data_IF_814577242609
#
_entry.id   IF_814577242609
#
_cell.length_a   1.000
_cell.length_b   1.000
_cell.length_c   1.000
_cell.angle_alpha   90.00
_cell.angle_beta   90.00
_cell.angle_gamma   90.00
#
_symmetry.space_group_name_H-M   'P 1'
#
loop_
_entity.id
_entity.type
_entity.pdbx_description
1 polymer ?
#
# COMPACT_ATOMS: atom_id res chain seq x y z
N UNK A 1 -26.11 63.73 -24.54
CA UNK A 1 -27.12 62.43 -23.59
C UNK A 1 -26.47 61.61 -24.09
N UNK A 2 -27.03 60.85 -25.24
CA UNK A 2 -26.71 59.52 -25.95
C UNK A 2 -25.29 58.66 -25.77
N UNK A 3 -24.54 59.58 -26.53
CA UNK A 3 -22.99 59.12 -26.54
C UNK A 3 -22.73 58.47 -25.02
N UNK A 4 -22.61 59.50 -23.72
CA UNK A 4 -22.44 58.86 -22.77
C UNK A 4 -23.00 57.27 -22.16
N UNK A 5 -24.42 57.25 -22.28
CA UNK A 5 -25.13 55.86 -21.83
C UNK A 5 -24.61 55.16 -22.99
N UNK A 6 -24.41 55.30 -24.20
CA UNK A 6 -23.62 54.06 -25.43
C UNK A 6 -22.40 53.32 -24.66
N UNK A 7 -21.66 54.69 -24.25
CA UNK A 7 -20.72 54.50 -23.86
C UNK A 7 -19.82 53.79 -22.25
N UNK A 8 -20.90 53.93 -21.58
CA UNK A 8 -21.74 53.10 -20.14
C UNK A 8 -21.70 51.67 -20.14
N UNK A 9 -22.51 51.46 -21.24
CA UNK A 9 -23.08 50.42 -21.62
C UNK A 9 -21.74 49.16 -22.56
N UNK A 10 -21.46 49.41 -23.14
CA UNK A 10 -19.96 49.14 -23.52
C UNK A 10 -19.01 48.30 -22.85
N UNK A 11 -18.69 49.87 -21.52
CA UNK A 11 -17.47 49.77 -20.70
C UNK A 11 -17.76 48.10 -20.00
N UNK A 12 -19.76 48.06 -19.44
CA UNK A 12 -20.14 47.42 -18.52
C UNK A 12 -20.31 45.76 -18.86
N UNK A 13 -20.44 46.05 -20.71
CA UNK A 13 -20.34 44.64 -21.56
C UNK A 13 -19.01 44.02 -21.38
N UNK A 14 -17.63 45.12 -21.92
CA UNK A 14 -16.06 44.86 -21.70
C UNK A 14 -16.18 43.85 -20.44
N UNK A 15 -16.49 44.80 -19.61
CA UNK A 15 -15.77 44.50 -17.71
C UNK A 15 -16.62 42.58 -18.03
N UNK A 16 -17.67 42.93 -17.78
CA UNK A 16 -18.84 41.32 -17.60
C UNK A 16 -17.80 39.94 -18.62
N UNK A 17 -17.16 40.45 -19.70
CA UNK A 17 -16.77 39.52 -20.51
C UNK A 17 -15.49 39.34 -20.09
N UNK A 18 -14.88 39.65 -19.86
CA UNK A 18 -13.49 39.96 -19.16
C UNK A 18 -13.28 39.40 -17.63
N UNK A 19 -14.15 39.45 -16.75
CA UNK A 19 -14.56 38.80 -16.03
C UNK A 19 -15.50 37.06 -15.62
N UNK A 20 -16.02 37.11 -16.74
CA UNK A 20 -16.32 35.52 -17.09
C UNK A 20 -14.86 35.18 -17.47
N UNK A 21 -14.00 36.03 -18.69
CA UNK A 21 -12.78 35.12 -19.29
C UNK A 21 -12.04 34.52 -17.40
N UNK A 22 -11.49 35.51 -17.07
CA UNK A 22 -11.33 35.84 -15.67
C UNK A 22 -11.46 34.13 -14.88
N UNK A 23 -12.82 34.10 -14.28
CA UNK A 23 -13.74 33.26 -13.76
C UNK A 23 -13.27 31.94 -14.07
N UNK A 24 -13.25 31.42 -15.54
CA UNK A 24 -13.37 30.55 -16.55
C UNK A 24 -11.36 30.03 -16.39
N UNK A 25 -10.91 30.77 -16.00
CA UNK A 25 -9.41 30.78 -16.07
C UNK A 25 -9.40 29.92 -14.86
N UNK A 26 -9.89 30.86 -14.17
CA UNK A 26 -9.68 30.24 -12.76
C UNK A 26 -9.86 28.96 -12.32
N UNK A 27 -11.35 28.53 -12.72
CA UNK A 27 -12.08 27.61 -12.31
C UNK A 27 -11.20 26.30 -13.02
N UNK A 28 -10.73 26.49 -14.18
CA UNK A 28 -9.40 25.51 -15.14
C UNK A 28 -8.46 24.97 -14.00
N UNK A 29 -7.74 26.63 -13.54
CA UNK A 29 -6.74 26.31 -12.62
C UNK A 29 -6.95 25.33 -11.27
N UNK A 30 -8.09 25.95 -10.62
CA UNK A 30 -8.49 25.16 -9.44
C UNK A 30 -9.06 23.91 -9.73
N UNK A 31 -9.48 23.57 -11.00
CA UNK A 31 -10.07 21.59 -11.11
C UNK A 31 -8.64 20.96 -11.22
N UNK A 32 -7.53 21.71 -11.97
CA UNK A 32 -6.80 20.84 -12.31
C UNK A 32 -5.55 21.35 -11.22
N UNK A 33 -5.62 22.03 -10.18
CA UNK A 33 -5.18 21.58 -8.81
C UNK A 33 -5.62 20.36 -7.54
N UNK A 34 -7.09 20.55 -7.82
CA UNK A 34 -7.75 19.77 -6.85
C UNK A 34 -7.17 18.36 -7.37
N UNK A 35 -7.34 17.95 -9.13
CA UNK A 35 -7.14 16.44 -9.57
C UNK A 35 -5.81 16.45 -9.14
N UNK A 36 -4.34 16.70 -8.91
CA UNK A 36 -3.47 16.63 -8.69
C UNK A 36 -3.25 16.53 -7.25
N UNK A 37 -3.95 17.16 -6.31
CA UNK A 37 -3.88 17.07 -5.19
C UNK A 37 -4.59 15.64 -4.76
N UNK A 38 -5.64 14.81 -5.61
CA UNK A 38 -6.39 14.11 -5.03
C UNK A 38 -5.66 12.57 -5.78
N UNK A 39 -4.56 12.93 -7.05
CA UNK A 39 -3.77 12.04 -7.10
C UNK A 39 -2.61 11.63 -6.31
N UNK A 40 -1.98 12.78 -5.99
CA UNK A 40 -1.31 12.83 -4.78
C UNK A 40 -1.47 11.66 -3.87
N UNK A 41 -2.81 12.47 -3.05
CA UNK A 41 -3.24 11.94 -1.54
C UNK A 41 -3.57 10.44 -2.21
N UNK A 42 -4.12 9.66 -3.67
CA UNK A 42 -3.82 8.47 -3.67
C UNK A 42 -2.27 7.80 -3.47
N UNK A 43 -1.68 8.30 -4.83
CA UNK A 43 -0.43 7.45 -4.27
C UNK A 43 0.15 7.58 -3.05
N UNK A 44 -0.40 8.37 -2.21
CA UNK A 44 0.30 8.48 -0.67
C UNK A 44 -0.43 7.29 -0.06
N UNK A 45 -1.83 7.11 0.18
CA UNK A 45 -2.88 6.11 0.19
C UNK A 45 -1.93 4.57 -0.01
N UNK A 46 -1.75 4.53 -1.34
CA UNK A 46 -0.96 3.30 -1.85
C UNK A 46 0.63 2.76 -1.29
N UNK A 47 1.48 4.17 -1.36
CA UNK A 47 2.47 3.73 -0.63
C UNK A 47 2.51 3.31 1.05
N UNK A 48 1.92 4.14 1.48
CA UNK A 48 1.14 3.61 2.97
C UNK A 48 0.78 2.24 3.33
N UNK A 49 -0.14 2.11 2.26
CA UNK A 49 -0.79 0.44 2.17
C UNK A 49 0.89 -0.82 1.72
N UNK A 50 1.08 -0.38 1.13
CA UNK A 50 2.83 -0.67 0.70
C UNK A 50 3.78 -1.34 2.20
N UNK A 51 4.08 0.22 2.48
CA UNK A 51 4.74 0.05 3.77
C UNK A 51 4.49 -0.58 4.79
N UNK A 52 3.19 -0.74 5.42
CA UNK A 52 2.44 -1.06 6.35
C UNK A 52 2.41 -2.86 6.09
N UNK A 53 2.33 -3.57 4.91
CA UNK A 53 2.43 -4.39 4.76
C UNK A 53 3.58 -4.96 4.87
N UNK A 54 4.86 -4.14 4.59
CA UNK A 54 6.38 -4.79 4.26
C UNK A 54 6.63 -4.81 5.63
N UNK A 55 6.45 -3.81 7.00
CA UNK A 55 6.30 -3.68 8.05
C UNK A 55 5.85 -5.03 8.68
N UNK A 56 4.55 -5.56 8.42
CA UNK A 56 3.94 -6.36 9.14
C UNK A 56 4.20 -7.70 8.85
N UNK A 57 5.14 -7.70 7.62
CA UNK A 57 5.43 -8.67 6.90
C UNK A 57 6.98 -9.49 8.04
N UNK A 58 7.83 -7.76 8.10
CA UNK A 58 9.01 -7.93 9.10
C UNK A 58 9.20 -8.70 10.50
N UNK A 59 8.13 -7.59 11.01
CA UNK A 59 6.91 -8.16 12.32
C UNK A 59 7.08 -9.39 12.58
N UNK A 60 6.37 -10.09 11.50
CA UNK A 60 5.86 -11.60 11.19
C UNK A 60 6.92 -12.54 11.39
N UNK A 61 8.01 -12.78 10.87
CA UNK A 61 9.44 -13.24 10.72
C UNK A 61 10.41 -12.84 11.94
N UNK A 62 10.03 -11.71 12.53
CA UNK A 62 10.88 -11.91 13.83
C UNK A 62 10.36 -12.27 14.71
N UNK A 63 9.17 -12.63 14.77
CA UNK A 63 7.84 -13.11 15.97
C UNK A 63 8.36 -14.83 15.62
N UNK A 64 8.39 -15.51 13.95
CA UNK A 64 8.67 -16.72 14.06
C UNK A 64 9.97 -16.64 14.22
N UNK A 65 11.00 -16.47 13.91
CA UNK A 65 12.51 -16.50 13.66
C UNK A 65 12.41 -16.76 15.83
N UNK A 66 11.96 -16.02 16.49
CA UNK A 66 11.72 -15.59 18.00
C UNK A 66 11.45 -17.26 18.94
N UNK A 67 10.15 -17.43 18.49
CA UNK A 67 9.51 -18.75 18.25
C UNK A 67 9.90 -19.96 18.00
N UNK A 68 11.14 -20.15 16.80
CA UNK A 68 11.77 -21.18 16.75
C UNK A 68 12.66 -21.40 17.11
N UNK A 69 13.26 -20.80 17.83
CA UNK A 69 14.54 -20.59 18.52
C UNK A 69 14.12 -21.04 19.84
N UNK A 70 12.51 -19.95 20.23
CA UNK A 70 12.13 -21.09 21.85
C UNK A 70 11.92 -22.93 21.57
N UNK A 71 11.22 -22.79 20.85
CA UNK A 71 10.84 -24.16 20.55
C UNK A 71 12.28 -24.68 20.23
N UNK A 72 13.19 -24.57 19.57
CA UNK A 72 14.69 -25.49 19.54
C UNK A 72 15.34 -25.87 20.99
N UNK A 73 14.97 -24.71 22.29
CA UNK A 73 14.96 -24.67 23.25
C UNK A 73 14.23 -25.83 24.45
N UNK A 74 13.06 -25.15 24.11
CA UNK A 74 12.25 -25.78 24.87
C UNK A 74 10.82 -26.33 24.23
N UNK A 75 10.66 -27.64 23.61
CA UNK A 75 9.20 -28.22 23.08
C UNK A 75 8.44 -28.12 23.89
N UNK A 76 7.53 -27.24 23.76
CA UNK A 76 6.14 -27.04 24.41
C UNK A 76 4.87 -26.65 24.08
N UNK A 77 3.75 -26.74 24.59
CA UNK A 77 2.52 -26.15 23.93
C UNK A 77 2.45 -24.48 23.72
N UNK A 78 3.33 -23.96 24.49
CA UNK A 78 3.39 -22.54 24.46
C UNK A 78 4.09 -21.98 22.75
N UNK A 79 5.38 -22.45 22.59
CA UNK A 79 6.06 -22.47 21.86
C UNK A 79 5.24 -22.87 20.28
N UNK A 80 4.73 -23.78 20.51
CA UNK A 80 4.13 -24.31 19.21
C UNK A 80 2.91 -23.29 18.82
N UNK A 81 2.34 -23.13 19.92
CA UNK A 81 1.25 -22.02 19.91
C UNK A 81 1.64 -20.94 18.88
N UNK A 82 2.80 -20.21 19.35
CA UNK A 82 3.53 -19.15 18.82
C UNK A 82 3.89 -19.48 17.46
N UNK A 83 4.33 -20.29 17.30
CA UNK A 83 4.79 -20.46 15.62
C UNK A 83 3.58 -20.83 14.65
N UNK A 84 2.09 -21.54 14.94
CA UNK A 84 0.87 -21.72 14.56
C UNK A 84 0.07 -19.71 14.48
N UNK A 85 0.34 -19.12 15.42
CA UNK A 85 -0.26 -17.97 15.26
C UNK A 85 0.59 -17.19 14.50
N UNK A 86 2.19 -17.23 14.05
CA UNK A 86 3.23 -16.84 13.21
C UNK A 86 2.26 -16.89 11.47
N UNK A 87 2.10 -18.40 11.99
CA UNK A 87 1.42 -19.20 10.35
C UNK A 87 0.12 -18.57 9.65
N UNK A 88 -0.54 -17.91 10.76
CA UNK A 88 -1.48 -17.89 10.61
C UNK A 88 -1.35 -16.10 9.88
N UNK A 89 -0.86 -15.48 10.68
CA UNK A 89 -0.54 -14.06 10.55
C UNK A 89 0.12 -14.36 8.98
N UNK A 90 0.95 -15.06 8.52
CA UNK A 90 1.68 -15.46 7.20
C UNK A 90 0.55 -15.91 6.51
N UNK A 91 -0.53 -16.29 6.50
CA UNK A 91 -1.48 -16.65 5.28
C UNK A 91 -2.00 -15.24 5.12
N UNK A 92 -2.70 -15.23 6.12
CA UNK A 92 -3.48 -13.59 5.71
C UNK A 92 -2.43 -12.34 5.01
N UNK A 93 -1.00 -12.24 5.09
CA UNK A 93 -0.44 -11.02 4.37
C UNK A 93 -0.48 -11.88 3.15
N UNK A 94 0.16 -13.11 3.08
CA UNK A 94 -0.17 -13.61 1.53
C UNK A 94 -1.17 -13.10 0.66
N UNK A 95 -2.63 -13.28 1.25
CA UNK A 95 -3.73 -13.20 0.70
C UNK A 95 -4.11 -11.83 0.18
N UNK A 96 -3.34 -10.40 1.50
CA UNK A 96 -3.68 -9.10 1.22
C UNK A 96 -2.32 -8.98 0.67
N UNK A 97 -1.73 -9.52 -0.14
CA UNK A 97 -1.02 -8.87 -1.22
C UNK A 97 -1.10 -8.66 -2.44
N UNK A 98 -2.06 -8.84 -3.36
CA UNK A 98 -2.66 -8.17 -4.43
C UNK A 98 -3.10 -6.84 -3.85
N UNK A 99 -3.91 -7.40 -3.04
CA UNK A 99 -4.46 -5.52 -2.52
C UNK A 99 -4.22 -4.07 -1.98
N UNK A 100 -2.83 -4.55 -1.15
CA UNK A 100 -2.01 -3.96 -0.88
C UNK A 100 -0.46 -3.72 -1.53
N UNK A 101 -0.22 -4.45 -1.93
CA UNK A 101 1.54 -3.96 -2.82
C UNK A 101 0.94 -3.91 -4.50
N UNK A 102 0.30 -4.74 -5.45
CA UNK A 102 0.15 -4.23 -6.86
C UNK A 102 -0.28 -3.19 -7.20
N UNK A 103 -1.34 -2.56 -6.24
CA UNK A 103 -2.15 -1.11 -6.56
C UNK A 103 -0.63 0.11 -6.48
N UNK A 104 0.98 -0.58 -6.17
CA UNK A 104 1.71 0.86 -6.25
C UNK A 104 2.41 0.62 -7.88
N UNK A 105 2.12 -0.64 -8.42
CA UNK A 105 2.88 -0.63 -10.29
C UNK A 105 1.94 0.30 -10.70
N UNK A 106 0.62 0.55 -10.17
CA UNK A 106 -0.31 1.31 -11.33
C UNK A 106 0.39 3.12 -11.08
N UNK A 107 0.88 3.69 -10.38
CA UNK A 107 1.17 4.59 -9.64
C UNK A 107 2.81 5.19 -9.49
N UNK A 108 3.49 3.98 -10.02
CA UNK A 108 5.00 3.96 -9.51
C UNK A 108 5.34 3.38 -11.16
N UNK A 109 6.84 3.69 -11.47
CA UNK A 109 7.35 3.21 -12.60
C UNK A 109 8.32 2.45 -11.89
N UNK A 110 8.42 1.07 -11.69
CA UNK A 110 10.35 0.84 -10.84
C UNK A 110 11.17 0.00 -11.82
N UNK A 111 10.61 0.14 -12.70
CA UNK A 111 11.51 -1.05 -14.44
C UNK A 111 12.91 -0.33 -13.80
N UNK A 112 13.46 0.73 -13.39
CA UNK A 112 14.96 1.13 -12.59
C UNK A 112 15.23 0.63 -11.91
N UNK A 113 14.46 0.56 -10.85
CA UNK A 113 14.48 0.40 -9.31
C UNK A 113 15.19 -1.47 -9.10
N UNK A 114 13.28 -2.39 -10.08
CA UNK A 114 13.73 -3.55 -10.09
C UNK A 114 14.16 -4.34 -10.67
N UNK A 115 15.34 -3.73 -11.40
CA UNK A 115 16.09 -3.82 -12.10
C UNK A 115 18.00 -4.41 -11.10
N UNK A 116 17.68 -3.41 -10.36
CA UNK A 116 18.59 -3.07 -9.25
C UNK A 116 18.08 -3.44 -7.76
N UNK A 117 17.53 -3.79 -7.80
CA UNK A 117 17.31 -3.89 -5.81
C UNK A 117 16.11 -4.67 -6.01
N UNK A 118 14.94 -5.54 -6.67
CA UNK A 118 13.76 -5.82 -6.33
C UNK A 118 13.15 -6.58 -7.46
N UNK A 119 14.04 -6.69 -8.34
CA UNK A 119 13.33 -7.92 -9.34
C UNK A 119 12.55 -8.77 -9.13
N UNK A 120 12.25 -9.80 -9.68
CA UNK A 120 11.52 -10.62 -9.55
C UNK A 120 12.14 -11.82 -8.23
N UNK A 121 12.86 -11.70 -8.18
CA UNK A 121 14.16 -12.48 -7.16
C UNK A 121 13.31 -12.03 -5.92
N UNK A 122 13.47 -10.67 -5.21
CA UNK A 122 12.97 -10.40 -4.42
C UNK A 122 11.26 -10.93 -3.84
N UNK A 123 10.74 -10.78 -4.61
CA UNK A 123 9.15 -11.46 -3.95
C UNK A 123 8.73 -12.80 -4.41
N UNK A 124 9.88 -13.61 -5.53
CA UNK A 124 9.88 -15.14 -4.91
C UNK A 124 10.45 -15.20 -4.21
N UNK A 125 11.66 -14.60 -3.12
CA UNK A 125 12.32 -15.05 -1.75
C UNK A 125 10.91 -14.97 -1.07
N UNK A 126 10.13 -13.66 -0.97
CA UNK A 126 9.48 -13.41 0.27
C UNK A 126 7.74 -14.17 -0.12
N UNK A 127 7.85 -14.91 -1.00
CA UNK A 127 6.79 -15.94 -1.40
C UNK A 127 7.02 -17.42 -1.18
N UNK A 128 8.59 -17.68 -1.70
CA UNK A 128 9.23 -18.98 -0.95
C UNK A 128 9.25 -19.13 1.10
N UNK A 129 9.13 -17.68 1.47
CA UNK A 129 9.53 -17.51 2.85
C UNK A 129 8.32 -18.09 3.34
N UNK A 130 7.42 -17.39 2.90
CA UNK A 130 5.80 -17.73 3.37
C UNK A 130 5.07 -19.32 2.91
N UNK A 131 5.73 -19.36 1.94
CA UNK A 131 4.75 -21.06 1.87
C UNK A 131 5.91 -21.71 2.82
N UNK A 132 7.13 -21.73 3.29
CA UNK A 132 7.79 -22.80 4.08
C UNK A 132 7.27 -22.64 5.48
N UNK A 133 7.10 -21.11 5.99
CA UNK A 133 5.95 -20.91 6.91
C UNK A 133 4.83 -21.71 7.22
N UNK A 134 4.17 -21.63 6.18
CA UNK A 134 2.62 -22.28 6.22
C UNK A 134 2.90 -23.77 6.28
N UNK A 135 3.64 -24.50 5.60
CA UNK A 135 4.42 -26.14 5.81
C UNK A 135 4.79 -26.42 6.66
N UNK A 136 5.87 -25.45 7.76
CA UNK A 136 5.87 -25.79 9.14
C UNK A 136 5.16 -25.41 10.00
N UNK A 137 3.81 -24.63 9.42
CA UNK A 137 2.63 -24.74 10.33
C UNK A 137 1.44 -25.48 10.21
N UNK A 138 1.58 -26.24 9.43
CA UNK A 138 1.17 -27.66 8.65
C UNK A 138 1.42 -28.97 9.40
N UNK A 139 3.47 -28.71 9.19
CA UNK A 139 4.02 -29.83 10.01
C UNK A 139 3.63 -30.35 12.08
N UNK A 140 3.44 -28.97 12.08
CA UNK A 140 3.24 -28.92 13.54
C UNK A 140 1.91 -29.04 13.84
N UNK A 141 1.00 -29.03 13.20
CA UNK A 141 -0.65 -29.11 13.64
C UNK A 141 -1.13 -30.52 13.59
N UNK A 142 -0.02 -31.20 12.57
CA UNK A 142 0.01 -32.87 11.90
C UNK A 142 0.41 -33.66 13.21
N UNK A 143 1.34 -33.21 13.90
CA UNK A 143 2.24 -33.69 15.55
C UNK A 143 0.91 -33.63 15.96
N UNK A 144 0.97 -35.34 16.34
CA UNK A 144 -0.26 -36.05 17.73
C UNK A 144 -0.23 -35.24 19.10
N UNK A 145 -1.11 -34.33 20.22
CA UNK A 145 -0.59 -34.40 21.05
C UNK A 145 -0.03 -35.20 22.11
N UNK A 146 0.09 -36.90 21.86
CA UNK A 146 0.67 -38.17 22.21
C UNK A 146 2.42 -37.67 22.35
N UNK A 147 3.00 -37.23 21.61
CA UNK A 147 4.49 -36.90 21.03
C UNK A 147 5.40 -35.81 22.25
N UNK A 148 4.25 -35.00 22.74
CA UNK A 148 4.81 -33.87 23.90
C UNK A 148 4.23 -34.25 25.55
N UNK A 149 4.30 -35.83 25.96
CA UNK A 149 4.11 -36.55 27.15
C UNK A 149 5.05 -36.75 27.69
#
# INVERSE_FOLDING_TARGET
MEQYITAGLIGSLVTIIIQAIINAISERVKHKRELRSLVFQRKLEVVEKAMSWYQETLDMYYMLQTALKEYDKDCNPITVQKIQVACMKSNKLFQETENRLNSIYLYFDFSDIEKKYHGKESMDCINKLLTLVAEIGHKIATVEPSEFA
#
